data_IF_193588811665
#
_entry.id   IF_193588811665
#
_cell.length_a   1.000
_cell.length_b   1.000
_cell.length_c   1.000
_cell.angle_alpha   90.00
_cell.angle_beta   90.00
_cell.angle_gamma   90.00
#
_symmetry.space_group_name_H-M   'P 1'
#
loop_
_entity.id
_entity.type
_entity.pdbx_description
1 polymer ?
#
# COMPACT_ATOMS: atom_id res chain seq x y z
N UNK A 1 25.22 -49.57 -23.60
CA UNK A 1 24.03 -49.33 -23.30
C UNK A 1 24.40 -48.10 -22.12
N UNK A 2 23.47 -47.56 -22.06
CA UNK A 2 23.91 -46.14 -21.19
C UNK A 2 23.52 -46.67 -19.88
N UNK A 3 24.26 -46.16 -18.66
CA UNK A 3 23.90 -46.72 -17.21
C UNK A 3 22.78 -46.32 -16.75
N UNK A 4 21.89 -47.48 -16.04
CA UNK A 4 20.46 -47.01 -15.80
C UNK A 4 20.52 -45.59 -14.70
N UNK A 5 21.22 -45.19 -14.23
CA UNK A 5 21.75 -43.97 -13.13
C UNK A 5 21.67 -43.38 -13.93
N UNK A 6 22.05 -42.96 -15.22
CA UNK A 6 22.03 -41.54 -15.57
C UNK A 6 20.79 -41.45 -16.34
N UNK A 7 19.78 -42.43 -16.99
CA UNK A 7 18.79 -42.41 -17.48
C UNK A 7 17.49 -41.98 -16.45
N UNK A 8 17.90 -42.26 -15.07
CA UNK A 8 16.80 -41.88 -13.80
C UNK A 8 17.01 -40.52 -13.50
N UNK A 9 18.44 -40.01 -13.52
CA UNK A 9 18.95 -38.87 -13.23
C UNK A 9 18.26 -37.89 -14.26
N UNK A 10 18.48 -38.12 -15.40
CA UNK A 10 18.10 -37.50 -16.84
C UNK A 10 16.07 -37.44 -16.87
N UNK A 11 15.77 -38.63 -16.56
CA UNK A 11 14.57 -38.27 -16.60
C UNK A 11 13.47 -37.40 -15.33
N UNK A 12 14.08 -37.35 -13.82
CA UNK A 12 13.85 -36.74 -12.97
C UNK A 12 13.85 -35.25 -13.33
N UNK A 13 14.83 -34.50 -13.82
CA UNK A 13 15.27 -33.33 -14.52
C UNK A 13 14.04 -32.79 -15.41
N UNK A 14 13.31 -33.85 -16.13
CA UNK A 14 12.67 -33.26 -17.11
C UNK A 14 11.17 -33.99 -16.57
N UNK A 15 10.92 -34.68 -15.59
CA UNK A 15 9.55 -34.84 -15.09
C UNK A 15 9.48 -33.91 -14.24
N UNK A 16 10.00 -32.96 -13.54
CA UNK A 16 9.47 -32.11 -12.46
C UNK A 16 8.01 -31.46 -13.20
N UNK A 17 7.10 -31.11 -12.31
CA UNK A 17 5.74 -30.69 -12.61
C UNK A 17 6.14 -29.11 -12.70
N UNK A 18 5.99 -28.20 -13.85
CA UNK A 18 6.77 -26.89 -13.92
C UNK A 18 5.93 -26.21 -13.26
N UNK A 19 4.60 -26.45 -12.38
CA UNK A 19 4.39 -25.77 -11.70
C UNK A 19 4.43 -25.60 -10.18
N UNK A 20 5.61 -26.06 -10.21
CA UNK A 20 5.93 -25.66 -8.33
C UNK A 20 6.47 -24.70 -8.26
N UNK A 21 6.18 -23.71 -7.69
CA UNK A 21 6.06 -22.58 -7.24
C UNK A 21 7.95 -21.71 -6.79
N UNK A 22 8.11 -23.21 -5.94
CA UNK A 22 9.44 -22.44 -5.37
C UNK A 22 10.62 -22.84 -5.84
N UNK A 23 10.09 -23.96 -6.84
CA UNK A 23 11.73 -23.92 -8.33
C UNK A 23 11.92 -23.27 -9.01
N UNK A 24 10.87 -22.08 -9.18
CA UNK A 24 10.51 -21.14 -10.28
C UNK A 24 10.80 -19.81 -9.83
N UNK A 25 10.72 -19.81 -8.35
CA UNK A 25 10.72 -18.29 -8.10
C UNK A 25 11.74 -18.15 -6.20
N UNK A 26 11.80 -19.09 -5.67
CA UNK A 26 12.83 -19.39 -4.33
C UNK A 26 14.37 -19.28 -5.41
N UNK A 27 15.59 -18.49 -5.12
CA UNK A 27 16.51 -18.30 -6.17
C UNK A 27 17.58 -19.22 -5.69
N UNK A 28 17.69 -19.69 -4.86
CA UNK A 28 19.21 -20.74 -3.99
C UNK A 28 18.95 -22.13 -4.39
N UNK A 29 19.28 -22.99 -5.08
CA UNK A 29 19.48 -24.24 -4.97
C UNK A 29 19.91 -24.85 -3.65
N UNK A 30 19.62 -26.54 -3.01
CA UNK A 30 20.26 -26.96 -2.58
C UNK A 30 21.88 -26.31 -2.54
N UNK A 31 22.40 -27.01 -3.54
CA UNK A 31 24.00 -27.23 -3.40
C UNK A 31 24.37 -25.60 -3.22
N UNK A 32 23.71 -24.88 -3.63
CA UNK A 32 23.84 -23.48 -3.50
C UNK A 32 24.45 -22.94 -1.87
N UNK A 33 23.18 -23.75 -1.03
CA UNK A 33 22.97 -23.34 0.03
C UNK A 33 24.05 -24.25 0.74
N UNK A 34 24.71 -25.24 0.08
CA UNK A 34 25.25 -25.90 1.05
C UNK A 34 26.84 -24.92 0.77
N UNK A 35 27.22 -25.16 -0.61
CA UNK A 35 28.29 -23.95 -0.95
C UNK A 35 28.31 -22.85 0.42
N UNK A 36 27.31 -22.28 0.35
CA UNK A 36 27.16 -20.71 1.13
C UNK A 36 27.51 -20.81 3.10
N UNK A 37 26.90 -22.45 3.36
CA UNK A 37 27.13 -22.61 4.61
C UNK A 37 28.53 -22.92 4.85
N UNK A 38 29.34 -23.43 3.76
CA UNK A 38 30.43 -24.44 4.15
C UNK A 38 31.85 -23.22 3.89
N UNK A 39 31.47 -22.09 3.32
CA UNK A 39 31.97 -20.62 2.72
C UNK A 39 31.74 -20.25 4.65
N UNK A 40 30.72 -19.99 4.94
CA UNK A 40 30.50 -19.41 6.47
C UNK A 40 31.08 -20.04 7.69
N UNK A 41 31.21 -21.09 7.37
CA UNK A 41 31.90 -22.36 8.62
C UNK A 41 30.55 -23.02 9.12
N UNK A 42 29.58 -23.35 8.63
CA UNK A 42 28.21 -24.11 9.21
C UNK A 42 28.30 -24.93 8.81
N UNK A 43 27.88 -26.11 9.01
CA UNK A 43 27.53 -27.63 8.88
C UNK A 43 26.03 -27.71 8.12
N UNK A 44 25.34 -27.06 8.88
CA UNK A 44 23.82 -26.96 8.63
C UNK A 44 23.34 -25.63 9.02
N UNK A 45 22.01 -25.68 8.08
CA UNK A 45 21.26 -24.23 8.39
C UNK A 45 20.73 -24.32 9.45
N UNK A 46 20.58 -25.35 10.89
CA UNK A 46 20.12 -25.07 11.86
C UNK A 46 21.06 -24.74 12.71
N UNK A 47 22.52 -25.11 12.43
CA UNK A 47 23.88 -24.49 13.07
C UNK A 47 23.85 -22.96 13.05
N UNK A 48 23.64 -22.85 11.37
CA UNK A 48 24.13 -21.21 11.04
C UNK A 48 22.11 -20.06 11.74
N UNK A 49 21.66 -20.67 11.58
CA UNK A 49 20.22 -20.09 12.41
C UNK A 49 20.48 -19.86 13.97
N UNK A 50 21.21 -21.02 14.58
CA UNK A 50 20.93 -20.92 15.93
C UNK A 50 22.89 -20.01 16.41
N UNK A 51 23.32 -19.80 15.46
CA UNK A 51 24.43 -19.07 16.15
C UNK A 51 24.01 -17.56 15.66
N UNK A 52 22.97 -16.95 14.88
CA UNK A 52 23.30 -15.91 14.04
C UNK A 52 21.67 -15.44 15.15
N UNK A 53 20.58 -15.91 15.29
CA UNK A 53 19.19 -15.45 15.62
C UNK A 53 19.99 -15.77 17.76
N UNK A 54 19.29 -14.86 18.53
CA UNK A 54 19.00 -14.89 19.63
C UNK A 54 17.96 -15.51 19.99
N UNK A 55 18.03 -16.59 21.13
CA UNK A 55 17.02 -17.34 21.40
C UNK A 55 15.94 -16.83 22.10
N UNK A 56 15.60 -15.36 22.49
CA UNK A 56 14.78 -15.09 22.91
C UNK A 56 13.81 -14.91 21.94
N UNK A 57 14.21 -14.60 20.63
CA UNK A 57 13.44 -14.01 19.21
C UNK A 57 13.13 -15.55 18.23
N UNK A 58 13.73 -16.79 18.77
CA UNK A 58 13.78 -18.21 18.04
C UNK A 58 12.26 -18.62 17.82
N UNK A 59 11.52 -18.67 16.94
CA UNK A 59 10.29 -19.41 16.85
C UNK A 59 10.49 -21.12 16.25
N UNK A 60 10.22 -21.85 18.00
CA UNK A 60 10.97 -23.33 18.14
C UNK A 60 9.45 -24.19 17.75
N UNK A 61 8.67 -23.66 17.25
CA UNK A 61 7.21 -24.49 16.20
C UNK A 61 7.23 -24.45 14.47
N UNK A 62 6.81 -25.21 13.83
CA UNK A 62 5.78 -25.22 12.69
C UNK A 62 5.13 -23.44 12.82
N UNK A 63 5.63 -23.56 11.42
CA UNK A 63 4.00 -22.56 10.95
C UNK A 63 2.83 -23.15 10.84
N UNK A 64 1.51 -22.88 11.25
CA UNK A 64 0.35 -23.26 11.35
C UNK A 64 -0.56 -22.98 9.89
N UNK A 65 0.65 -22.99 8.99
CA UNK A 65 0.46 -22.80 6.96
C UNK A 65 0.14 -24.18 6.96
N UNK A 66 -0.75 -24.37 5.82
CA UNK A 66 -0.34 -25.85 5.12
C UNK A 66 0.42 -25.64 4.35
N UNK A 67 0.65 -27.10 3.42
CA UNK A 67 1.13 -27.16 2.60
C UNK A 67 0.91 -26.44 1.66
N UNK A 68 2.05 -25.85 0.33
CA UNK A 68 1.93 -25.49 -0.66
C UNK A 68 0.93 -25.69 -1.67
N UNK A 69 0.56 -24.92 -2.96
CA UNK A 69 -0.70 -25.35 -3.66
C UNK A 69 -0.18 -25.07 -4.87
N UNK A 70 -0.32 -25.67 -6.32
CA UNK A 70 0.09 -25.42 -7.30
C UNK A 70 -0.86 -24.17 -7.78
N UNK A 71 0.10 -23.49 -8.89
CA UNK A 71 -0.60 -22.35 -9.16
C UNK A 71 -2.05 -22.22 -9.54
N UNK A 72 -2.13 -23.57 -10.46
CA UNK A 72 -3.58 -23.82 -11.02
C UNK A 72 -4.94 -24.48 -9.61
N UNK A 73 -3.98 -24.67 -8.62
CA UNK A 73 -4.85 -25.32 -7.41
C UNK A 73 -5.46 -23.70 -6.45
N UNK A 74 -4.46 -22.99 -6.48
CA UNK A 74 -4.41 -21.62 -6.21
C UNK A 74 -5.52 -20.88 -6.35
N UNK A 75 -5.68 -21.08 -7.89
CA UNK A 75 -6.84 -19.77 -9.13
C UNK A 75 -8.16 -21.10 -8.63
N UNK A 76 -8.30 -21.84 -8.50
CA UNK A 76 -9.81 -22.79 -8.07
C UNK A 76 -9.85 -22.22 -6.58
N UNK A 77 -9.36 -22.37 -6.13
CA UNK A 77 -9.46 -21.84 -4.44
C UNK A 77 -9.88 -20.28 -4.75
N UNK A 78 -9.33 -19.40 -5.41
CA UNK A 78 -9.97 -18.17 -5.51
C UNK A 78 -11.00 -18.20 -5.97
N UNK A 79 -11.10 -18.82 -7.33
CA UNK A 79 -12.60 -18.79 -7.95
C UNK A 79 -13.65 -19.18 -7.01
N UNK A 80 -13.61 -20.22 -6.22
CA UNK A 80 -14.57 -20.28 -4.91
C UNK A 80 -14.61 -19.45 -4.19
N UNK A 81 -13.57 -19.18 -3.64
CA UNK A 81 -14.05 -17.43 -2.67
C UNK A 81 -14.77 -16.73 -3.82
N UNK A 82 -14.64 -16.54 -4.56
CA UNK A 82 -15.31 -15.75 -5.45
C UNK A 82 -16.72 -15.89 -6.03
N UNK A 83 -16.87 -17.31 -6.26
CA UNK A 83 -18.15 -17.29 -6.13
C UNK A 83 -19.25 -17.37 -5.17
N UNK A 84 -18.62 -17.07 -4.32
CA UNK A 84 -19.38 -16.99 -2.81
C UNK A 84 -19.89 -15.49 -2.92
N UNK A 85 -19.57 -14.85 -3.36
CA UNK A 85 -19.72 -13.50 -3.19
C UNK A 85 -21.14 -13.23 -4.04
N UNK A 86 -21.79 -12.05 -3.40
CA UNK A 86 -23.14 -11.89 -4.08
C UNK A 86 -23.22 -10.56 -4.71
N UNK A 87 -23.88 -10.11 -5.97
CA UNK A 87 -23.31 -8.46 -6.22
C UNK A 87 -24.54 -8.14 -5.98
N UNK A 88 -24.67 -7.08 -4.87
CA UNK A 88 -25.68 -6.51 -4.33
C UNK A 88 -26.05 -5.23 -5.10
N UNK A 89 -27.34 -4.12 -4.90
CA UNK A 89 -27.24 -2.82 -5.44
C UNK A 89 -26.57 -2.74 -3.67
N UNK A 90 -25.49 -1.78 -3.83
CA UNK A 90 -24.95 -0.90 -2.36
C UNK A 90 -26.19 0.19 -2.56
N UNK A 91 -26.17 0.81 -1.18
CA UNK A 91 -27.14 1.60 -0.79
C UNK A 91 -26.28 2.45 0.64
N UNK A 92 -25.13 2.04 0.96
CA UNK A 92 -24.44 2.02 2.06
C UNK A 92 -23.38 2.70 1.18
N UNK A 93 -23.32 4.12 1.12
CA UNK A 93 -22.42 5.04 0.50
C UNK A 93 -21.34 5.79 0.99
N UNK A 94 -21.96 5.86 2.25
CA UNK A 94 -21.39 7.04 3.36
C UNK A 94 -21.17 8.49 2.11
N UNK A 95 -21.36 8.95 1.27
CA UNK A 95 -21.14 10.49 0.74
C UNK A 95 -20.69 9.45 -0.82
N UNK A 96 -20.12 7.95 -0.87
CA UNK A 96 -19.27 7.48 -1.91
C UNK A 96 -20.13 6.82 -2.54
N UNK A 97 -20.19 6.72 -4.04
CA UNK A 97 -20.94 5.89 -5.09
C UNK A 97 -20.09 5.59 -6.39
N UNK A 98 -20.84 4.44 -7.46
CA UNK A 98 -19.96 4.25 -7.79
C UNK A 98 -19.58 4.86 -9.06
N UNK A 99 -18.89 4.53 -9.76
CA UNK A 99 -17.84 5.16 -10.83
C UNK A 99 -17.89 4.20 -12.06
N UNK A 100 -17.92 5.25 -13.32
CA UNK A 100 -17.46 4.19 -14.61
C UNK A 100 -16.27 5.03 -15.41
N UNK A 101 -15.54 3.34 -15.07
CA UNK A 101 -14.21 3.73 -15.53
C UNK A 101 -13.83 3.41 -16.91
N UNK A 102 -13.40 4.10 -17.84
CA UNK A 102 -13.52 4.50 -19.31
C UNK A 102 -12.32 3.11 -19.34
N UNK A 103 -13.05 2.83 -20.27
CA UNK A 103 -12.28 1.02 -21.00
C UNK A 103 -10.61 1.63 -21.51
N UNK A 104 -10.19 2.66 -22.12
CA UNK A 104 -8.63 2.97 -21.90
C UNK A 104 -8.20 3.45 -20.75
N UNK A 105 -8.74 3.90 -20.07
CA UNK A 105 -7.84 4.28 -18.42
C UNK A 105 -7.69 2.80 -17.91
N UNK A 106 -8.93 1.78 -17.81
CA UNK A 106 -8.34 0.40 -17.32
C UNK A 106 -7.58 -0.50 -17.96
N UNK A 107 -7.09 -0.63 -19.51
CA UNK A 107 -6.66 -1.55 -20.40
C UNK A 107 -5.28 -0.54 -19.87
N UNK A 108 -5.40 0.83 -20.17
CA UNK A 108 -3.93 1.39 -20.19
C UNK A 108 -2.93 1.48 -19.20
N UNK A 109 -3.60 2.17 -17.87
CA UNK A 109 -3.16 2.10 -16.67
C UNK A 109 -3.52 0.79 -15.86
N UNK A 110 -4.58 0.49 -15.28
CA UNK A 110 -4.81 -0.06 -13.96
C UNK A 110 -4.48 -1.64 -14.73
N UNK A 111 -4.60 -2.25 -15.75
CA UNK A 111 -4.53 -3.58 -16.32
C UNK A 111 -2.52 -3.75 -16.60
N UNK A 112 -1.86 -2.31 -16.59
CA UNK A 112 -0.57 -2.05 -17.33
C UNK A 112 0.44 -2.52 -16.39
N UNK A 113 1.51 -3.69 -16.61
CA UNK A 113 2.12 -3.94 -15.34
C UNK A 113 2.87 -2.53 -15.43
N UNK A 114 3.73 -1.70 -16.16
CA UNK A 114 4.27 -0.51 -16.58
C UNK A 114 4.19 0.22 -15.07
N UNK A 115 2.68 0.00 -15.16
CA UNK A 115 1.97 1.21 -13.89
C UNK A 115 1.77 0.47 -12.54
N UNK A 116 1.21 -0.74 -12.22
CA UNK A 116 1.18 -1.72 -11.06
C UNK A 116 2.22 -2.04 -10.44
N UNK A 117 3.23 -2.40 -11.14
CA UNK A 117 4.54 -2.89 -10.63
C UNK A 117 5.33 -1.46 -10.31
N UNK A 118 4.93 -0.19 -10.54
CA UNK A 118 5.97 0.72 -9.66
C UNK A 118 6.39 0.45 -8.32
N UNK A 119 7.46 1.15 -7.88
CA UNK A 119 7.60 1.08 -6.41
C UNK A 119 7.65 2.79 -6.23
N UNK A 120 7.40 2.90 -5.35
CA UNK A 120 7.25 4.65 -4.59
C UNK A 120 8.55 5.35 -5.12
N UNK A 121 8.23 6.42 -5.59
CA UNK A 121 9.82 7.05 -6.75
C UNK A 121 10.63 7.61 -5.67
N UNK A 122 11.17 6.91 -5.04
CA UNK A 122 12.21 7.81 -3.77
C UNK A 122 13.43 7.88 -4.97
N UNK A 123 13.61 7.43 -5.59
CA UNK A 123 14.66 7.63 -7.00
C UNK A 123 14.53 7.86 -7.90
N UNK A 124 14.63 9.72 -8.40
CA UNK A 124 14.30 9.98 -9.73
C UNK A 124 14.83 9.34 -10.65
N UNK A 125 15.49 9.13 -10.87
CA UNK A 125 16.23 8.53 -11.92
C UNK A 125 15.76 7.15 -12.88
N UNK A 126 14.83 5.99 -11.71
CA UNK A 126 14.44 4.75 -12.10
C UNK A 126 12.97 5.08 -12.53
N UNK A 127 12.22 6.62 -11.87
CA UNK A 127 10.69 7.19 -11.70
C UNK A 127 10.18 8.27 -12.69
N UNK A 128 11.40 8.30 -13.44
CA UNK A 128 11.10 9.72 -13.99
C UNK A 128 9.50 10.08 -14.97
N UNK A 129 8.87 9.08 -15.26
CA UNK A 129 7.68 9.32 -15.88
C UNK A 129 6.80 9.05 -15.12
N UNK A 130 7.03 8.20 -13.88
CA UNK A 130 5.95 8.55 -12.93
C UNK A 130 5.73 9.86 -11.79
N UNK A 131 7.07 10.54 -11.77
CA UNK A 131 7.47 12.20 -11.34
C UNK A 131 6.64 12.96 -11.96
N UNK A 132 6.87 12.45 -13.52
CA UNK A 132 6.05 13.36 -14.58
C UNK A 132 4.86 13.45 -14.28
N UNK A 133 3.98 12.18 -13.90
CA UNK A 133 2.52 12.19 -14.23
C UNK A 133 1.93 12.76 -12.77
N UNK A 134 2.91 12.81 -11.67
CA UNK A 134 2.69 13.13 -10.41
C UNK A 134 2.61 15.17 -10.85
N UNK A 135 3.48 15.57 -10.89
CA UNK A 135 3.71 16.97 -11.68
C UNK A 135 2.82 17.34 -12.52
N UNK A 136 2.07 16.30 -13.73
CA UNK A 136 1.03 16.84 -14.58
C UNK A 136 -0.09 16.96 -13.48
N UNK A 137 -0.28 16.06 -12.43
CA UNK A 137 -1.79 15.79 -11.49
C UNK A 137 -1.51 17.56 -10.87
N UNK A 138 -0.14 18.18 -10.44
CA UNK A 138 -0.06 18.94 -9.35
C UNK A 138 -0.16 20.14 -9.81
N UNK A 139 -0.14 20.17 -10.97
CA UNK A 139 -0.28 21.60 -12.88
C UNK A 139 -1.68 21.53 -12.31
N UNK A 140 -2.58 20.37 -12.96
CA UNK A 140 -4.12 20.21 -13.28
C UNK A 140 -4.72 21.06 -12.39
N UNK A 141 -4.11 20.37 -10.57
CA UNK A 141 -5.05 20.63 -9.43
C UNK A 141 -4.93 22.23 -9.15
N UNK A 142 -3.70 22.83 -9.37
CA UNK A 142 -3.44 24.22 -9.41
C UNK A 142 -3.99 24.86 -10.34
N UNK A 143 -4.26 24.69 -11.33
CA UNK A 143 -5.04 25.15 -12.45
C UNK A 143 -6.32 25.08 -12.13
N UNK A 144 -6.97 23.71 -11.92
CA UNK A 144 -8.16 23.89 -11.49
C UNK A 144 -9.07 24.79 -10.14
N UNK A 145 -8.39 24.85 -9.58
CA UNK A 145 -8.75 25.34 -7.96
C UNK A 145 -8.78 26.68 -7.67
N UNK A 146 -7.42 27.19 -8.60
CA UNK A 146 -6.67 28.66 -8.57
C UNK A 146 -5.53 28.48 -7.32
N UNK A 147 -5.44 27.19 -6.34
CA UNK A 147 -4.34 27.32 -5.23
C UNK A 147 -2.62 27.53 -6.32
N UNK A 148 -1.92 28.34 -5.60
CA UNK A 148 -0.67 28.28 -6.19
C UNK A 148 0.08 27.00 -5.93
N UNK A 149 -0.16 26.11 -4.73
CA UNK A 149 0.62 24.85 -4.61
C UNK A 149 -0.71 23.49 -4.42
N UNK A 150 -0.42 22.27 -5.10
CA UNK A 150 -0.97 20.97 -5.15
C UNK A 150 0.23 19.80 -4.53
N UNK A 151 -0.60 19.06 -3.16
CA UNK A 151 0.42 18.41 -3.30
C UNK A 151 -0.10 16.65 -4.15
N UNK A 152 0.49 15.86 -4.10
CA UNK A 152 0.12 14.64 -4.96
C UNK A 152 0.95 13.35 -4.01
N UNK A 153 -0.31 12.16 -4.32
CA UNK A 153 0.61 10.83 -3.97
C UNK A 153 -0.03 10.77 -2.48
N UNK A 154 -0.79 11.26 -1.94
CA UNK A 154 -1.80 10.76 -0.64
C UNK A 154 -2.52 9.96 -1.10
N UNK A 155 -2.72 9.09 0.62
CA UNK A 155 -3.62 7.74 0.55
C UNK A 155 -4.89 7.87 -0.25
N UNK A 156 -5.48 8.95 0.31
CA UNK A 156 -7.23 9.11 -0.07
C UNK A 156 -7.27 10.60 0.69
N UNK A 157 -8.52 11.11 0.49
CA UNK A 157 -8.83 12.48 1.01
C UNK A 157 -8.60 13.13 2.47
N UNK A 158 -9.61 11.96 3.20
CA UNK A 158 -9.59 11.74 4.53
C UNK A 158 -7.83 12.00 5.09
N UNK A 159 -7.26 11.15 4.39
CA UNK A 159 -5.99 11.00 5.21
C UNK A 159 -5.28 12.62 4.32
N UNK A 160 -5.15 13.22 3.39
CA UNK A 160 -4.77 14.85 3.00
C UNK A 160 -5.47 15.59 4.27
N UNK A 161 -6.71 15.68 4.62
CA UNK A 161 -7.37 16.76 5.74
C UNK A 161 -6.62 16.59 6.74
N UNK A 162 -6.30 14.97 7.11
CA UNK A 162 -5.18 14.96 8.26
C UNK A 162 -3.76 15.37 8.43
N UNK A 163 -3.44 15.31 7.08
CA UNK A 163 -1.77 15.78 6.90
C UNK A 163 -1.93 17.38 6.88
N UNK A 164 -2.59 18.02 6.05
CA UNK A 164 -2.64 19.17 6.32
C UNK A 164 -3.19 19.90 7.57
N UNK A 165 -4.07 18.80 8.30
CA UNK A 165 -3.81 19.53 9.93
C UNK A 165 -3.10 19.50 10.59
N UNK A 166 -1.97 18.12 10.54
CA UNK A 166 -0.40 18.03 11.05
C UNK A 166 0.76 19.25 10.62
N UNK A 167 0.26 19.39 9.14
CA UNK A 167 1.24 20.44 8.83
C UNK A 167 1.02 21.68 9.53
N UNK A 168 -0.33 21.86 9.69
CA UNK A 168 -0.81 23.77 9.76
C UNK A 168 0.02 23.36 11.40
N UNK A 169 -0.45 22.70 12.46
CA UNK A 169 0.41 22.58 13.70
C UNK A 169 1.26 23.02 13.77
N UNK A 170 2.20 21.81 13.04
CA UNK A 170 3.67 22.32 12.88
C UNK A 170 4.63 23.56 12.81
N UNK A 171 3.59 23.79 11.14
CA UNK A 171 3.93 25.32 10.75
C UNK A 171 4.12 26.09 11.83
N UNK A 172 3.10 26.27 12.75
CA UNK A 172 3.02 27.45 13.86
C UNK A 172 3.80 27.01 14.95
N UNK A 173 4.66 25.75 14.60
CA UNK A 173 5.39 25.05 16.26
C UNK A 173 5.06 24.95 17.46
N UNK A 174 3.46 24.45 17.36
CA UNK A 174 2.43 24.49 18.81
C UNK A 174 1.72 25.08 19.58
N UNK A 175 1.75 26.88 18.84
CA UNK A 175 1.48 28.23 19.22
C UNK A 175 -0.33 27.50 19.02
N UNK A 176 -0.67 26.64 18.17
CA UNK A 176 -2.03 26.56 18.43
C UNK A 176 -2.62 25.24 18.20
N UNK A 177 -3.30 24.86 18.59
CA UNK A 177 -3.47 23.06 18.72
C UNK A 177 -5.17 22.73 18.63
N UNK A 178 -5.56 23.72 17.75
CA UNK A 178 -7.39 23.68 17.41
C UNK A 178 -7.71 23.59 16.05
N UNK A 179 -8.26 22.95 15.71
CA UNK A 179 -8.98 22.58 14.22
C UNK A 179 -10.28 22.82 14.36
N UNK A 180 -10.67 23.40 13.46
CA UNK A 180 -12.50 23.72 12.84
C UNK A 180 -12.52 22.58 12.07
N UNK A 181 -13.78 21.78 12.14
CA UNK A 181 -14.12 21.11 10.97
C UNK A 181 -15.67 21.46 11.09
N UNK A 182 -16.32 21.59 9.77
CA UNK A 182 -17.43 22.23 9.58
C UNK A 182 -18.33 20.57 9.48
N UNK A 183 -19.61 20.96 9.56
CA UNK A 183 -20.38 19.57 9.97
C UNK A 183 -21.03 18.96 8.41
N UNK A 184 -20.48 19.51 7.18
CA UNK A 184 -20.91 19.16 6.31
C UNK A 184 -19.41 18.32 5.64
N UNK A 185 -18.66 18.16 6.30
CA UNK A 185 -17.71 17.04 5.66
C UNK A 185 -18.10 15.91 5.74
N UNK A 186 -17.73 14.85 5.08
CA UNK A 186 -18.09 13.50 5.01
C UNK A 186 -17.50 13.17 6.56
N UNK A 187 -18.03 12.18 7.37
CA UNK A 187 -18.12 11.54 8.25
C UNK A 187 -16.85 10.30 8.31
N UNK A 188 -16.32 9.58 7.50
CA UNK A 188 -15.18 9.04 7.09
C UNK A 188 -14.13 10.09 7.56
N UNK A 189 -13.96 10.77 6.76
CA UNK A 189 -12.54 11.98 6.76
C UNK A 189 -12.64 12.90 8.41
N UNK A 190 -13.92 13.01 8.66
CA UNK A 190 -14.24 13.68 10.25
C UNK A 190 -13.76 12.44 10.91
N UNK A 191 -14.14 11.59 10.99
CA UNK A 191 -13.21 9.86 11.80
C UNK A 191 -11.71 9.88 11.84
N UNK A 192 -10.88 9.79 10.48
CA UNK A 192 -9.93 9.92 10.32
C UNK A 192 -9.06 10.87 10.76
N UNK A 193 -9.33 12.73 10.68
CA UNK A 193 -9.00 13.46 11.48
C UNK A 193 -8.82 13.43 12.91
N UNK A 194 -10.13 12.78 13.31
CA UNK A 194 -9.82 12.55 14.67
C UNK A 194 -9.28 11.60 15.36
N UNK A 195 -9.22 10.60 14.61
CA UNK A 195 -8.16 9.59 14.77
C UNK A 195 -6.72 10.05 14.66
N UNK A 196 -6.11 10.99 14.23
CA UNK A 196 -4.79 11.59 14.14
C UNK A 196 -4.74 12.56 14.91
N UNK A 197 -5.54 12.85 15.45
CA UNK A 197 -5.58 14.60 16.61
C UNK A 197 -5.32 14.00 17.88
N UNK A 198 -5.60 12.75 18.02
CA UNK A 198 -5.66 12.68 19.56
C UNK A 198 -4.55 12.19 19.83
N UNK A 199 -3.62 11.31 19.95
CA UNK A 199 -2.04 11.13 19.91
C UNK A 199 -1.43 12.39 20.20
N UNK A 200 -1.71 13.44 18.90
CA UNK A 200 -1.10 14.67 18.73
C UNK A 200 -1.64 15.84 19.99
N UNK A 201 -3.00 15.52 20.77
CA UNK A 201 -3.33 16.44 21.62
C UNK A 201 -3.73 17.30 20.90
N UNK A 202 -4.08 17.08 19.61
CA UNK A 202 -5.06 18.64 19.17
C UNK A 202 -6.65 18.45 19.06
N UNK A 203 -6.82 19.74 19.57
CA UNK A 203 -8.41 19.98 19.65
C UNK A 203 -9.42 20.02 18.52
N UNK A 204 -10.26 19.20 18.26
CA UNK A 204 -11.51 19.15 17.12
C UNK A 204 -12.26 19.71 17.58
N UNK A 205 -12.84 21.36 16.89
CA UNK A 205 -13.92 21.54 16.99
C UNK A 205 -14.80 21.82 16.17
N UNK A 206 -16.02 20.66 16.06
CA UNK A 206 -16.96 21.03 15.09
C UNK A 206 -18.06 21.93 15.21
N UNK A 207 -18.29 22.77 13.95
CA UNK A 207 -19.22 23.75 14.14
C UNK A 207 -19.59 24.22 11.95
N UNK A 208 -20.80 24.83 12.69
CA UNK A 208 -21.29 25.12 11.12
C UNK A 208 -21.01 26.23 10.42
N UNK A 209 -21.21 26.21 9.16
CA UNK A 209 -20.32 27.74 8.85
C UNK A 209 -20.35 28.62 8.80
N UNK A 210 -21.91 28.95 9.09
CA UNK A 210 -22.10 30.63 9.65
C UNK A 210 -21.42 30.96 11.24
N UNK A 211 -20.92 29.20 11.82
CA UNK A 211 -20.92 30.01 13.11
C UNK A 211 -18.86 29.59 13.58
N UNK A 212 -18.26 30.12 12.20
CA UNK A 212 -16.87 29.90 12.39
C UNK A 212 -16.59 31.17 12.54
N UNK A 213 -15.88 31.04 14.03
CA UNK A 213 -14.36 31.92 14.26
C UNK A 213 -13.63 31.93 13.44
N UNK A 214 -12.85 32.49 12.81
CA UNK A 214 -11.26 32.47 12.48
C UNK A 214 -9.80 32.60 13.73
N UNK A 215 -10.37 33.12 14.88
CA UNK A 215 -9.72 33.90 15.88
C UNK A 215 -9.45 32.87 16.93
N UNK A 216 -10.05 31.39 17.14
CA UNK A 216 -9.23 30.17 17.83
C UNK A 216 -8.97 29.34 17.03
N UNK A 217 -9.01 29.37 15.21
CA UNK A 217 -8.64 28.06 14.42
C UNK A 217 -7.45 28.33 13.72
N UNK A 218 -6.75 27.18 13.90
CA UNK A 218 -5.44 26.99 13.03
C UNK A 218 -5.99 26.94 11.31
N UNK A 219 -6.84 26.02 11.46
CA UNK A 219 -7.01 25.54 9.86
C UNK A 219 -8.57 25.56 9.50
N UNK A 220 -8.81 26.44 8.72
CA UNK A 220 -9.98 26.02 8.23
C UNK A 220 -10.17 24.63 7.14
N UNK A 221 -11.06 23.66 7.28
CA UNK A 221 -11.59 22.82 6.56
C UNK A 221 -12.51 22.77 6.09
N UNK A 222 -12.90 23.43 5.12
CA UNK A 222 -13.82 23.60 4.02
C UNK A 222 -13.37 22.52 2.99
N UNK A 223 -14.11 22.31 1.82
CA UNK A 223 -13.59 21.83 0.98
C UNK A 223 -12.84 22.64 -0.10
N UNK A 224 -11.51 22.20 0.18
CA UNK A 224 -10.22 22.79 -0.57
C UNK A 224 -10.09 23.53 -1.71
N UNK A 225 -11.35 23.34 -2.48
CA UNK A 225 -11.66 23.74 -3.52
C UNK A 225 -12.17 25.54 -3.41
N UNK A 226 -12.63 25.54 -2.50
CA UNK A 226 -13.80 26.86 -2.08
C UNK A 226 -13.39 28.30 -1.47
N UNK A 227 -11.61 28.18 -1.36
CA UNK A 227 -11.16 29.42 -0.78
C UNK A 227 -10.10 29.61 -1.36
N UNK A 228 -10.72 30.92 -2.44
CA UNK A 228 -10.34 32.25 -3.01
C UNK A 228 -10.43 33.03 -1.73
N UNK A 229 -9.32 33.40 -1.06
CA UNK A 229 -9.25 34.71 -0.57
C UNK A 229 -8.95 34.71 0.40
N UNK A 230 -7.28 35.32 0.69
CA UNK A 230 -6.94 36.76 1.23
C UNK A 230 -5.90 36.88 1.63
#
# INVERSE_FOLDING_TARGET
>A
MPHPELFSSFMTKYTNHPDIFTQRHVGLSDDDVISMLDELGFSSMSEFINNVIPDSIVFNSNLKVGDGVSEQEAIKILKSYASKNKVFKSFLGNGYHGTITPGVIKRNILENPGWYTQYTPYQAEIAQGRLEALLNFQTMISDLTGMDIANASLLDEATAAAEAMSMACNALRGKRSTIALIDDINQQTVNVVKTRADPLEIKIKETSYPELSIDDCLLYTSDAADETTG
#
